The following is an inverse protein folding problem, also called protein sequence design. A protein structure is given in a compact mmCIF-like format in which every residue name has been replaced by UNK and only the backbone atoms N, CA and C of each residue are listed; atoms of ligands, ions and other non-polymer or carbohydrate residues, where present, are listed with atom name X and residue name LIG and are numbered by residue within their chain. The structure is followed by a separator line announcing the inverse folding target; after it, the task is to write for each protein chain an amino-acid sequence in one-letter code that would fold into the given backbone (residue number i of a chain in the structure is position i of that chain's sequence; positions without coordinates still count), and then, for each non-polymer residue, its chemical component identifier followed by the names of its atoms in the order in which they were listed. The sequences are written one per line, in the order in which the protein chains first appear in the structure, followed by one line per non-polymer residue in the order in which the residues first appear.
data_IF_136375688796
#
_entry.id   IF_136375688796
#
_cell.length_a   1.000
_cell.length_b   1.000
_cell.length_c   1.000
_cell.angle_alpha   90.00
_cell.angle_beta   90.00
_cell.angle_gamma   90.00
#
_symmetry.space_group_name_H-M   'P 1'
#
loop_
_entity.id
_entity.type
_entity.pdbx_description
1 polymer ?
#
# COMPACT_ATOMS: atom_id res chain seq x y z
N UNK A 1 -95.69 -12.19 -25.19
CA UNK A 1 -94.57 -12.51 -24.06
C UNK A 1 -93.42 -12.12 -25.30
N UNK A 2 -92.62 -11.24 -24.74
CA UNK A 2 -91.67 -10.13 -24.92
C UNK A 2 -90.60 -10.87 -24.05
N UNK A 3 -89.81 -11.37 -24.51
CA UNK A 3 -88.44 -11.83 -24.15
C UNK A 3 -87.49 -10.64 -23.89
N UNK A 4 -87.11 -10.31 -22.94
CA UNK A 4 -86.18 -9.19 -22.78
C UNK A 4 -84.64 -10.32 -23.20
N UNK A 5 -83.77 -9.83 -23.83
CA UNK A 5 -82.23 -10.54 -23.46
C UNK A 5 -81.29 -9.26 -22.90
N UNK A 6 -81.41 -9.95 -21.76
CA UNK A 6 -80.27 -9.03 -21.25
C UNK A 6 -78.60 -9.02 -21.74
N UNK A 7 -78.17 -7.98 -22.74
CA UNK A 7 -77.19 -8.03 -23.28
C UNK A 7 -76.08 -8.15 -21.92
N UNK A 8 -74.91 -9.02 -21.99
CA UNK A 8 -73.87 -9.19 -20.85
C UNK A 8 -73.40 -7.80 -21.02
N UNK A 9 -73.01 -6.90 -20.29
CA UNK A 9 -72.44 -5.90 -20.25
C UNK A 9 -70.60 -6.63 -19.62
N UNK A 10 -70.44 -6.67 -20.71
CA UNK A 10 -68.51 -6.92 -20.63
C UNK A 10 -68.21 -5.67 -19.90
N UNK A 11 -67.78 -6.51 -18.87
CA UNK A 11 -66.85 -5.40 -17.91
C UNK A 11 -65.54 -4.80 -18.67
N UNK A 12 -65.05 -3.73 -19.06
CA UNK A 12 -63.88 -3.33 -19.65
C UNK A 12 -63.12 -3.51 -18.31
N UNK A 13 -61.99 -4.62 -18.34
CA UNK A 13 -61.43 -4.58 -17.72
C UNK A 13 -59.95 -3.11 -17.57
N UNK A 14 -60.14 -2.44 -16.99
CA UNK A 14 -59.38 -1.68 -16.72
C UNK A 14 -57.74 -2.05 -16.36
N UNK A 15 -57.10 -1.98 -17.44
CA UNK A 15 -55.64 -2.47 -17.18
C UNK A 15 -55.13 -1.65 -16.13
N UNK A 16 -54.54 -1.40 -15.11
CA UNK A 16 -53.90 -1.36 -14.50
C UNK A 16 -52.96 -0.41 -14.50
N UNK A 17 -52.80 0.82 -14.21
CA UNK A 17 -51.70 1.58 -15.23
C UNK A 17 -50.64 1.17 -15.22
N UNK A 18 -49.54 0.95 -15.31
CA UNK A 18 -47.70 0.68 -15.14
C UNK A 18 -47.48 1.73 -15.76
N UNK A 19 -47.07 2.42 -14.24
CA UNK A 19 -45.94 3.11 -14.13
C UNK A 19 -44.64 3.01 -13.90
N UNK A 20 -43.95 3.04 -15.29
CA UNK A 20 -42.23 2.88 -15.28
C UNK A 20 -41.45 4.03 -14.60
N UNK A 21 -41.05 3.69 -13.42
CA UNK A 21 -40.03 4.67 -12.82
C UNK A 21 -38.71 5.29 -13.60
N UNK A 22 -38.32 6.82 -13.78
CA UNK A 22 -37.50 6.71 -14.65
C UNK A 22 -35.74 5.49 -14.01
N UNK A 23 -34.86 5.38 -14.37
CA UNK A 23 -33.59 4.67 -13.69
C UNK A 23 -32.71 5.84 -13.30
N UNK A 24 -32.35 6.40 -12.44
CA UNK A 24 -30.79 6.95 -12.14
C UNK A 24 -29.65 6.23 -12.85
N UNK A 25 -28.83 6.55 -12.77
CA UNK A 25 -27.32 6.28 -12.88
C UNK A 25 -26.27 6.38 -11.98
N UNK A 26 -25.22 5.19 -11.56
CA UNK A 26 -24.25 5.64 -10.18
C UNK A 26 -22.81 4.78 -10.76
N UNK A 27 -22.01 5.69 -11.28
CA UNK A 27 -21.04 5.07 -12.17
C UNK A 27 -19.74 5.19 -10.99
N UNK A 28 -19.20 3.65 -10.34
CA UNK A 28 -17.82 3.68 -9.95
C UNK A 28 -17.24 3.54 -10.86
N UNK A 29 -15.72 4.15 -10.38
CA UNK A 29 -14.24 3.79 -10.74
C UNK A 29 -12.98 3.86 -10.27
N UNK A 30 -12.42 2.62 -10.65
CA UNK A 30 -11.54 2.33 -9.49
C UNK A 30 -10.12 2.58 -10.35
N UNK A 31 -9.45 3.62 -9.07
CA UNK A 31 -8.35 4.00 -9.50
C UNK A 31 -6.99 3.36 -8.71
N UNK A 32 -5.67 3.07 -8.99
CA UNK A 32 -4.52 2.69 -8.48
C UNK A 32 -3.47 3.77 -8.64
N UNK A 33 -3.57 4.17 -7.16
CA UNK A 33 -2.33 5.70 -7.20
C UNK A 33 -0.80 4.68 -7.71
N UNK A 34 -0.32 3.37 -7.58
CA UNK A 34 0.86 2.96 -8.45
C UNK A 34 0.87 2.51 -9.96
N UNK A 35 -0.43 2.89 -10.55
CA UNK A 35 -0.45 3.17 -11.74
C UNK A 35 -1.64 1.68 -12.41
N UNK A 36 -2.49 2.51 -12.80
CA UNK A 36 -3.90 1.05 -13.22
C UNK A 36 -3.42 0.02 -13.86
N UNK A 37 -1.47 0.43 -14.94
CA UNK A 37 -1.46 -0.81 -16.26
C UNK A 37 -0.68 -1.47 -14.88
N UNK A 38 -0.44 -1.25 -14.07
CA UNK A 38 0.53 -2.06 -13.32
C UNK A 38 -0.45 -3.77 -12.76
N UNK A 39 -1.81 -3.23 -12.47
CA UNK A 39 -2.64 -4.02 -12.15
C UNK A 39 -3.57 -4.68 -13.49
N UNK A 40 -3.15 -4.92 -14.47
CA UNK A 40 -3.55 -5.39 -15.63
C UNK A 40 -4.44 -6.53 -15.58
N UNK A 41 -3.79 -7.20 -14.38
CA UNK A 41 -4.58 -8.81 -14.42
C UNK A 41 -5.33 -8.92 -12.79
N UNK A 42 -5.29 -7.94 -12.49
CA UNK A 42 -5.76 -7.71 -10.97
C UNK A 42 -7.89 -7.40 -11.33
N UNK A 43 -8.40 -7.39 -10.16
CA UNK A 43 -9.78 -7.42 -10.51
C UNK A 43 -9.59 -7.19 -8.88
N UNK A 44 -11.19 -6.04 -8.51
CA UNK A 44 -11.39 -5.60 -7.27
C UNK A 44 -13.12 -6.05 -7.26
N UNK A 45 -13.64 -6.28 -5.96
CA UNK A 45 -14.80 -6.45 -5.74
C UNK A 45 -15.88 -4.84 -4.53
N UNK A 46 -17.00 -4.06 -5.39
CA UNK A 46 -17.20 -3.38 -4.97
C UNK A 46 -18.68 -3.79 -4.44
N UNK A 47 -19.44 -3.39 -3.51
CA UNK A 47 -20.53 -3.04 -2.90
C UNK A 47 -21.58 -1.77 -2.84
N UNK A 48 -22.17 -1.41 -3.58
CA UNK A 48 -23.06 -0.64 -3.50
C UNK A 48 -24.42 -0.39 -2.70
N UNK A 49 -24.43 0.26 -1.74
CA UNK A 49 -24.91 0.56 -0.39
C UNK A 49 -25.86 1.74 -0.83
N UNK A 50 -27.52 1.46 -0.31
CA UNK A 50 -28.24 2.32 -0.18
C UNK A 50 -29.01 2.33 1.28
N UNK A 51 -29.14 3.63 1.99
CA UNK A 51 -29.59 4.19 2.86
C UNK A 51 -28.34 3.24 4.17
N UNK A 52 -27.08 3.33 3.71
CA UNK A 52 -26.24 2.12 4.84
C UNK A 52 -26.58 0.70 4.85
N UNK A 53 -27.28 0.05 4.02
CA UNK A 53 -27.70 -0.96 3.47
C UNK A 53 -27.39 -1.71 2.03
N UNK A 54 -26.67 -3.00 2.12
CA UNK A 54 -26.15 -3.53 0.76
C UNK A 54 -27.62 -3.06 -0.27
N UNK A 55 -27.46 -2.92 -1.18
CA UNK A 55 -28.20 -2.51 -2.17
C UNK A 55 -28.26 -3.59 -3.14
N UNK A 56 -29.41 -4.27 -3.31
CA UNK A 56 -29.84 -5.43 -4.02
C UNK A 56 -29.31 -5.53 -5.67
N UNK A 57 -28.53 -6.30 -5.79
CA UNK A 57 -27.68 -6.63 -7.09
C UNK A 57 -26.62 -5.01 -7.57
N UNK A 58 -26.03 -4.85 -6.20
CA UNK A 58 -25.38 -3.67 -5.41
C UNK A 58 -23.79 -4.11 -5.80
N UNK A 59 -23.36 -5.50 -6.42
CA UNK A 59 -22.24 -6.22 -6.26
C UNK A 59 -21.30 -5.80 -7.65
N UNK A 60 -20.29 -5.00 -7.75
CA UNK A 60 -20.03 -5.48 -9.37
C UNK A 60 -18.03 -5.81 -9.08
N UNK A 61 -17.78 -6.36 -10.62
CA UNK A 61 -16.20 -6.46 -9.82
C UNK A 61 -15.53 -5.75 -11.22
N UNK A 62 -14.61 -4.75 -10.70
CA UNK A 62 -13.99 -3.61 -11.55
C UNK A 62 -12.61 -4.34 -11.83
N UNK A 63 -12.21 -4.20 -13.08
CA UNK A 63 -10.91 -4.91 -13.92
C UNK A 63 -10.77 -4.31 -15.04
N UNK A 64 -9.04 -4.09 -15.63
CA UNK A 64 -8.63 -3.52 -16.71
C UNK A 64 -9.84 -3.77 -18.04
N UNK A 65 -10.28 -5.05 -18.29
CA UNK A 65 -11.05 -5.60 -19.57
C UNK A 65 -12.43 -4.34 -19.16
N UNK A 66 -12.88 -3.93 -18.27
CA UNK A 66 -13.61 -2.97 -18.30
C UNK A 66 -13.58 -2.08 -17.67
N UNK A 67 -12.34 -1.48 -18.26
CA UNK A 67 -11.81 -0.06 -17.86
C UNK A 67 -11.94 0.41 -16.55
N UNK A 68 -11.52 -0.60 -15.73
CA UNK A 68 -12.03 -0.28 -14.15
C UNK A 68 -13.03 0.49 -13.25
N UNK A 69 -14.40 0.30 -14.61
CA UNK A 69 -15.66 1.38 -14.44
C UNK A 69 -16.95 0.22 -14.37
N UNK A 70 -17.92 0.45 -13.70
CA UNK A 70 -18.79 -0.35 -13.53
C UNK A 70 -20.36 0.86 -13.35
N UNK A 71 -21.25 0.68 -13.92
CA UNK A 71 -22.44 1.78 -13.98
C UNK A 71 -23.64 0.68 -13.58
N UNK A 72 -24.30 1.15 -11.85
CA UNK A 72 -25.62 0.81 -11.26
C UNK A 72 -26.78 1.71 -12.37
N UNK A 73 -27.80 0.79 -11.68
CA UNK A 73 -29.08 1.32 -11.93
C UNK A 73 -29.79 1.33 -10.87
N UNK A 74 -30.24 2.08 -10.54
CA UNK A 74 -31.27 2.81 -9.53
C UNK A 74 -32.52 3.17 -9.64
N UNK A 75 -33.55 2.87 -9.57
CA UNK A 75 -34.78 3.39 -9.41
C UNK A 75 -34.60 5.14 -8.79
N UNK A 76 -35.45 5.63 -9.93
CA UNK A 76 -35.92 7.70 -9.10
C UNK A 76 -37.02 7.41 -8.28
N UNK A 77 -36.97 7.95 -7.58
CA UNK A 77 -38.23 8.06 -6.57
C UNK A 77 -38.37 9.33 -5.58
N UNK A 78 -39.47 10.21 -4.80
CA UNK A 78 -39.70 11.47 -4.62
C UNK A 78 -38.48 11.73 -3.25
N UNK A 79 -38.81 9.92 -2.19
CA UNK A 79 -38.77 9.80 -1.43
C UNK A 79 -36.50 10.55 -1.18
N UNK A 80 -36.12 10.08 -2.31
CA UNK A 80 -34.63 10.15 -2.56
C UNK A 80 -34.15 9.10 -1.58
N UNK A 81 -32.72 8.86 -2.19
CA UNK A 81 -31.53 7.65 -1.22
C UNK A 81 -30.61 8.30 -1.16
N UNK A 82 -29.99 7.64 -0.44
CA UNK A 82 -28.26 8.10 0.04
C UNK A 82 -27.65 6.87 -0.26
N UNK A 83 -26.60 6.90 -1.58
CA UNK A 83 -26.08 5.86 -1.96
C UNK A 83 -24.76 6.01 -1.42
N UNK A 84 -23.84 4.74 -0.92
CA UNK A 84 -22.47 4.76 -0.93
C UNK A 84 -21.60 3.54 -1.40
N UNK A 85 -20.66 3.13 -1.20
CA UNK A 85 -19.62 2.44 -1.89
C UNK A 85 -18.97 1.83 -1.18
N UNK A 86 -18.39 0.59 -0.82
CA UNK A 86 -17.49 0.13 -0.18
C UNK A 86 -16.70 -1.11 -1.03
N UNK A 87 -15.28 -1.02 -1.48
CA UNK A 87 -14.57 -2.15 -1.55
C UNK A 87 -14.13 -3.29 -0.57
N UNK A 88 -14.06 -4.92 -1.09
CA UNK A 88 -13.78 -5.68 -0.45
C UNK A 88 -12.17 -5.38 -0.31
N UNK A 89 -11.80 -5.57 0.70
CA UNK A 89 -10.34 -5.23 1.09
C UNK A 89 -9.47 -6.01 0.32
N UNK A 90 -8.39 -5.34 -0.42
CA UNK A 90 -7.59 -5.66 -0.93
C UNK A 90 -6.48 -5.84 -0.28
N UNK A 91 -5.73 -7.24 -0.40
CA UNK A 91 -4.33 -6.80 0.69
C UNK A 91 -3.39 -6.27 0.22
N UNK A 92 -2.73 -5.54 0.89
CA UNK A 92 -1.42 -4.77 0.81
C UNK A 92 -1.84 -3.05 0.31
N UNK A 93 -2.98 -2.77 0.43
CA UNK A 93 -3.60 -1.81 -0.58
C UNK A 93 -4.28 -0.59 0.92
N UNK A 94 -4.47 0.56 0.92
CA UNK A 94 -5.35 0.98 1.59
C UNK A 94 -6.10 1.82 0.59
N UNK A 95 -7.94 1.86 1.02
CA UNK A 95 -8.87 1.56 -0.04
C UNK A 95 -9.10 2.85 0.38
N UNK A 96 -9.73 4.15 -0.49
CA UNK A 96 -10.18 5.48 -0.13
C UNK A 96 -11.75 5.50 -1.36
N UNK A 97 -13.02 5.78 -0.93
CA UNK A 97 -14.03 6.45 -1.22
C UNK A 97 -13.64 8.02 -1.77
N UNK A 98 -14.04 8.59 -2.78
CA UNK A 98 -13.26 10.12 -3.20
C UNK A 98 -14.52 11.19 -2.01
N UNK A 99 -15.90 10.04 -1.64
CA UNK A 99 -16.80 10.78 -0.84
C UNK A 99 -17.30 10.05 -0.51
N UNK A 100 -17.68 10.04 0.90
CA UNK A 100 -18.61 9.07 1.76
C UNK A 100 -20.39 8.48 1.15
N UNK A 101 -21.44 9.84 0.92
CA UNK A 101 -22.34 9.36 0.01
C UNK A 101 -22.17 10.20 -1.39
N UNK A 102 -23.99 9.98 -1.30
CA UNK A 102 -23.95 10.39 -2.92
C UNK A 102 -25.96 10.45 -2.91
N UNK A 103 -26.22 11.58 -2.33
CA UNK A 103 -28.07 11.71 -2.72
C UNK A 103 -28.29 11.83 -3.63
N UNK A 104 -29.63 11.03 -4.47
CA UNK A 104 -30.48 10.71 -5.77
C UNK A 104 -31.87 10.96 -4.83
N UNK A 105 -32.84 12.50 -5.43
CA UNK A 105 -34.06 13.01 -5.04
C UNK A 105 -34.84 12.70 -6.53
N UNK A 106 -35.75 13.12 -6.77
CA UNK A 106 -37.01 13.10 -7.61
C UNK A 106 -37.03 12.13 -8.43
N UNK A 107 -38.49 12.44 -9.09
CA UNK A 107 -38.77 11.42 -10.20
C UNK A 107 -38.26 11.90 -11.20
N UNK A 108 -37.35 12.17 -12.09
CA UNK A 108 -36.76 12.63 -13.47
C UNK A 108 -35.03 11.80 -12.94
N UNK A 109 -34.66 10.93 -14.23
CA UNK A 109 -33.53 9.89 -13.90
C UNK A 109 -32.63 11.03 -13.79
N UNK A 110 -31.12 11.02 -12.51
CA UNK A 110 -30.37 11.52 -12.26
C UNK A 110 -28.92 10.91 -12.75
N UNK A 111 -27.60 11.36 -12.18
CA UNK A 111 -26.53 10.30 -12.55
C UNK A 111 -25.67 11.26 -11.09
N UNK A 112 -25.07 10.08 -10.55
CA UNK A 112 -23.41 10.07 -9.92
C UNK A 112 -22.45 9.32 -9.96
N UNK A 113 -21.42 9.43 -9.39
CA UNK A 113 -20.13 9.31 -9.63
C UNK A 113 -19.18 8.86 -8.32
N UNK A 114 -19.06 7.58 -7.75
CA UNK A 114 -18.21 7.75 -7.06
C UNK A 114 -16.55 7.33 -7.65
N UNK A 115 -15.26 7.21 -7.04
CA UNK A 115 -13.87 7.36 -7.38
C UNK A 115 -13.50 6.11 -5.91
N UNK A 116 -13.09 4.74 -6.66
CA UNK A 116 -12.41 4.49 -5.33
C UNK A 116 -10.81 3.95 -5.09
N UNK A 117 -9.79 4.73 -4.86
CA UNK A 117 -8.99 4.74 -5.03
C UNK A 117 -8.04 3.52 -3.91
N UNK A 118 -6.71 3.03 -4.48
CA UNK A 118 -6.32 2.23 -3.60
C UNK A 118 -4.69 2.35 -3.52
N UNK A 119 -4.15 2.83 -2.77
CA UNK A 119 -2.99 3.68 -2.43
C UNK A 119 -1.99 2.32 -1.87
N UNK A 120 -0.58 2.09 -2.39
CA UNK A 120 -0.11 1.19 -1.42
C UNK A 120 0.03 1.25 -0.07
N UNK A 121 -0.17 0.12 0.71
CA UNK A 121 0.47 0.79 2.32
C UNK A 121 1.58 -0.17 2.58
N UNK A 122 2.34 1.22 3.73
CA UNK A 122 3.69 0.88 4.17
C UNK A 122 3.73 0.59 5.50
N UNK A 123 4.49 -0.01 5.64
CA UNK A 123 5.39 -0.25 7.34
C UNK A 123 6.53 0.77 7.59
N UNK A 124 6.97 1.28 8.69
CA UNK A 124 7.54 2.45 9.20
C UNK A 124 8.89 1.50 9.98
N UNK A 125 9.86 1.45 9.93
CA UNK A 125 10.69 1.69 10.45
C UNK A 125 12.06 2.70 10.76
N UNK A 126 12.47 3.32 11.82
CA UNK A 126 13.17 4.26 12.35
C UNK A 126 14.43 3.53 11.75
N UNK A 127 15.26 4.65 11.07
CA UNK A 127 16.87 4.30 10.20
C UNK A 127 17.50 3.98 11.31
N UNK A 128 17.25 4.87 12.17
CA UNK A 128 18.35 4.39 13.77
C UNK A 128 18.42 3.17 14.31
N UNK A 129 17.10 2.30 13.86
CA UNK A 129 17.38 0.84 14.13
C UNK A 129 17.99 -0.01 13.43
N UNK A 130 18.51 0.60 12.31
CA UNK A 130 19.91 0.05 11.66
C UNK A 130 20.57 0.25 11.97
N UNK A 131 21.73 -0.72 12.34
CA UNK A 131 22.97 -0.15 13.38
C UNK A 131 24.14 -0.77 12.59
N UNK A 132 25.27 -0.04 12.99
CA UNK A 132 26.33 -0.34 12.78
C UNK A 132 27.05 -0.14 14.26
N UNK A 133 28.58 -0.73 14.64
CA UNK A 133 29.27 -0.77 15.61
C UNK A 133 30.69 -0.68 14.65
N UNK A 134 31.22 0.62 15.29
CA UNK A 134 32.78 0.49 15.58
C UNK A 134 33.71 0.00 16.39
N UNK A 135 34.41 -0.79 16.14
CA UNK A 135 35.37 -1.14 16.88
C UNK A 135 36.99 -0.77 16.93
N UNK A 136 37.83 0.05 16.98
CA UNK A 136 39.13 0.30 16.80
C UNK A 136 40.40 -0.74 17.88
N UNK A 137 41.25 -1.06 16.98
CA UNK A 137 42.48 -1.87 17.57
C UNK A 137 43.42 -0.74 17.86
N UNK A 138 44.41 -0.93 18.45
CA UNK A 138 46.00 -0.24 18.55
C UNK A 138 45.96 0.61 19.84
N UNK A 139 45.13 1.43 19.19
CA UNK A 139 44.75 3.14 19.77
C UNK A 139 43.55 3.77 19.79
N UNK A 140 43.25 5.28 20.23
CA UNK A 140 42.25 5.71 20.39
C UNK A 140 42.44 6.38 18.50
N UNK A 141 40.85 6.64 18.65
CA UNK A 141 40.55 7.28 17.05
C UNK A 141 41.06 8.47 17.24
N UNK A 142 41.60 8.90 16.17
CA UNK A 142 42.23 10.24 15.68
C UNK A 142 41.60 11.16 14.66
N UNK A 143 40.56 10.35 13.97
CA UNK A 143 39.14 10.49 12.43
C UNK A 143 37.65 9.74 13.34
N UNK A 144 36.80 10.49 12.80
CA UNK A 144 35.66 9.49 12.61
C UNK A 144 35.55 8.54 11.56
N UNK A 145 34.50 7.87 11.75
CA UNK A 145 34.42 6.99 10.72
C UNK A 145 33.14 7.13 10.13
N UNK A 146 33.05 6.68 8.52
CA UNK A 146 31.93 7.11 7.84
C UNK A 146 31.65 5.34 7.74
N UNK A 147 30.39 5.41 7.29
CA UNK A 147 29.70 4.06 7.24
C UNK A 147 28.75 4.35 5.81
N UNK A 148 28.42 3.73 5.41
CA UNK A 148 26.89 3.36 3.96
C UNK A 148 26.50 2.79 4.19
N UNK A 149 25.21 2.87 4.21
CA UNK A 149 24.06 1.28 3.98
C UNK A 149 23.78 1.63 2.41
N UNK A 150 23.24 0.71 1.60
CA UNK A 150 23.21 0.60 0.02
C UNK A 150 21.83 -0.36 0.16
N UNK A 151 20.82 0.31 -0.35
CA UNK A 151 19.19 -1.02 -0.89
C UNK A 151 19.78 -1.70 -1.90
N UNK A 152 20.32 -3.09 -1.89
CA UNK A 152 20.42 -3.69 -3.10
C UNK A 152 19.20 -4.57 -3.51
N UNK A 153 18.75 -4.91 -4.64
CA UNK A 153 17.77 -5.79 -5.15
C UNK A 153 18.25 -7.21 -5.36
N UNK A 154 17.36 -7.76 -4.49
CA UNK A 154 17.49 -9.77 -4.32
C UNK A 154 16.93 -10.27 -5.47
N UNK A 155 17.33 -10.98 -6.32
CA UNK A 155 16.49 -12.24 -6.96
C UNK A 155 15.81 -13.14 -6.09
N UNK A 156 15.78 -12.93 -4.87
CA UNK A 156 15.00 -14.11 -4.04
C UNK A 156 13.33 -14.13 -4.69
N UNK A 157 12.53 -15.01 -4.30
CA UNK A 157 11.51 -15.28 -4.53
C UNK A 157 10.45 -14.43 -3.41
N UNK A 158 10.56 -13.90 -2.54
CA UNK A 158 9.69 -12.92 -1.50
C UNK A 158 10.76 -11.71 -1.76
N UNK A 159 11.73 -10.82 -2.42
CA UNK A 159 12.50 -9.85 -2.66
C UNK A 159 12.02 -8.77 -2.56
N UNK A 160 11.69 -7.86 -1.43
CA UNK A 160 11.31 -6.45 -1.53
C UNK A 160 12.30 -5.63 -2.79
N UNK A 161 11.78 -4.70 -3.51
CA UNK A 161 12.60 -4.17 -4.29
C UNK A 161 12.96 -2.69 -3.54
N UNK A 162 14.19 -2.52 -3.77
CA UNK A 162 14.60 -0.74 -3.99
C UNK A 162 13.69 0.30 -3.94
N UNK A 163 13.15 0.29 -5.09
CA UNK A 163 12.11 0.96 -5.52
C UNK A 163 10.87 1.34 -4.51
N UNK A 164 10.84 0.55 -4.25
CA UNK A 164 9.25 0.31 -2.62
C UNK A 164 9.65 0.92 -1.32
N UNK A 165 11.31 1.25 -1.15
CA UNK A 165 11.63 1.86 0.09
C UNK A 165 11.63 2.88 -0.41
N UNK A 166 10.76 3.84 0.62
CA UNK A 166 11.09 5.78 0.86
C UNK A 166 11.81 6.11 2.00
N UNK A 167 12.47 7.18 1.93
CA UNK A 167 13.36 7.30 3.16
C UNK A 167 14.65 7.64 3.24
N UNK A 168 15.17 6.90 1.66
CA UNK A 168 16.57 7.02 1.65
C UNK A 168 17.59 7.67 0.06
N UNK A 169 17.99 8.26 0.71
CA UNK A 169 18.98 8.99 0.08
C UNK A 169 19.72 8.57 -1.43
N UNK A 170 19.54 8.73 -2.85
CA UNK A 170 20.73 7.97 -3.74
C UNK A 170 20.59 6.49 -3.33
N UNK A 171 19.28 6.11 -3.19
CA UNK A 171 18.99 4.58 -3.00
C UNK A 171 19.94 3.76 -1.72
N UNK A 172 20.62 4.98 -0.83
CA UNK A 172 21.52 4.52 0.38
C UNK A 172 20.91 5.48 1.60
N UNK A 173 21.60 5.15 2.72
CA UNK A 173 22.05 6.57 3.54
C UNK A 173 23.50 6.16 4.46
N UNK A 174 24.11 7.38 5.31
CA UNK A 174 25.00 7.94 5.61
C UNK A 174 24.70 7.65 7.22
N UNK A 175 25.89 7.77 7.53
CA UNK A 175 25.92 7.28 9.39
C UNK A 175 27.83 7.89 9.94
N UNK A 176 28.13 8.29 10.85
CA UNK A 176 29.15 8.57 11.25
C UNK A 176 29.69 7.92 12.45
N UNK A 177 30.37 7.46 12.69
CA UNK A 177 30.96 6.76 14.46
C UNK A 177 31.71 8.12 14.73
N UNK A 178 31.69 9.05 15.85
CA UNK A 178 32.53 9.67 16.13
C UNK A 178 33.92 9.46 16.84
N UNK A 179 35.12 9.88 16.59
CA UNK A 179 35.63 9.44 16.63
C UNK A 179 36.23 9.80 18.68
N UNK A 180 35.63 10.47 19.34
CA UNK A 180 35.18 10.98 20.70
C UNK A 180 34.61 9.68 21.41
N UNK A 181 34.09 9.11 21.02
CA UNK A 181 33.40 7.82 21.35
C UNK A 181 34.45 6.42 21.46
N UNK A 182 35.69 7.03 20.58
CA UNK A 182 36.64 5.59 20.62
C UNK A 182 38.10 6.06 21.14
N UNK A 183 37.96 6.33 22.54
CA UNK A 183 39.11 7.00 23.25
C UNK A 183 40.47 6.01 23.74
N UNK A 184 40.00 5.13 23.01
CA UNK A 184 41.38 4.00 23.42
C UNK A 184 41.17 2.71 22.32
N UNK A 185 42.33 1.79 22.20
CA UNK A 185 42.31 0.34 22.02
C UNK A 185 41.19 -0.22 22.21
N UNK A 186 40.60 -1.10 21.55
CA UNK A 186 39.30 -1.99 22.16
C UNK A 186 38.03 -1.08 22.03
N UNK A 187 38.34 0.04 22.25
CA UNK A 187 36.69 0.95 22.76
C UNK A 187 35.92 0.75 21.25
N UNK A 188 34.74 0.53 21.18
CA UNK A 188 33.28 0.16 20.57
C UNK A 188 32.13 1.43 20.46
N UNK A 189 32.26 1.89 19.65
CA UNK A 189 30.69 2.30 19.47
C UNK A 189 29.96 2.41 18.62
N UNK A 190 28.00 1.94 18.79
CA UNK A 190 27.01 1.71 17.81
C UNK A 190 26.59 3.16 17.32
N UNK A 191 26.26 2.80 16.16
CA UNK A 191 25.27 4.54 15.72
C UNK A 191 24.57 3.59 15.02
N UNK A 192 22.97 4.35 14.25
CA UNK A 192 22.26 3.91 13.62
C UNK A 192 22.22 4.71 12.34
N UNK A 193 21.90 4.67 11.22
CA UNK A 193 21.19 5.24 9.84
C UNK A 193 20.90 6.67 9.91
N UNK A 194 20.76 7.26 10.47
CA UNK A 194 20.23 8.71 10.36
C UNK A 194 19.02 8.58 11.48
N UNK A 195 18.01 9.91 11.61
CA UNK A 195 16.72 10.13 12.53
C UNK A 195 15.68 10.21 11.97
N UNK A 196 15.78 9.94 10.67
CA UNK A 196 14.06 9.72 9.93
C UNK A 196 13.81 8.10 9.91
N UNK A 197 12.68 8.52 8.99
CA UNK A 197 11.97 6.69 9.17
C UNK A 197 12.07 5.96 7.09
N UNK A 198 12.14 5.22 7.61
CA UNK A 198 12.16 4.27 6.18
C UNK A 198 11.18 3.69 5.86
N UNK A 199 9.99 4.08 4.44
CA UNK A 199 8.80 3.16 4.62
C UNK A 199 9.30 1.99 4.20
N UNK A 200 8.64 1.21 3.69
CA UNK A 200 8.72 -0.38 3.16
C UNK A 200 7.21 -0.98 2.76
N UNK A 201 7.16 -0.78 1.75
CA UNK A 201 5.81 -1.61 1.02
C UNK A 201 5.48 -3.28 1.36
N UNK A 202 4.44 -3.25 2.15
CA UNK A 202 3.93 -4.42 2.56
C UNK A 202 3.78 -5.58 1.89
N UNK A 203 3.69 -6.43 1.80
CA UNK A 203 3.73 -7.98 1.07
C UNK A 203 2.23 -8.00 0.40
N UNK A 204 2.13 -8.75 -0.62
CA UNK A 204 0.23 -8.74 -1.43
C UNK A 204 0.74 -10.09 -2.04
N UNK A 205 -0.04 -10.59 -1.13
CA UNK A 205 -0.14 -12.42 -1.95
C UNK A 205 1.56 -13.35 -1.30
N UNK A 206 2.02 -12.37 0.04
CA UNK A 206 2.80 -13.57 0.37
C UNK A 206 2.67 -12.98 1.89
N UNK A 207 3.61 -13.43 2.87
CA UNK A 207 3.91 -13.62 4.12
C UNK A 207 4.64 -12.39 4.51
N UNK A 208 5.71 -12.40 4.31
CA UNK A 208 6.93 -11.44 4.36
C UNK A 208 7.02 -11.07 2.62
N UNK A 209 8.06 -9.82 2.78
CA UNK A 209 8.60 -9.43 1.96
C UNK A 209 10.19 -9.44 2.35
N UNK A 210 11.38 -9.38 2.22
CA UNK A 210 12.66 -9.39 2.07
C UNK A 210 13.28 -8.32 1.70
N UNK A 211 13.37 -6.97 1.93
CA UNK A 211 14.77 -6.14 1.82
C UNK A 211 16.05 -6.20 1.70
N UNK A 212 16.85 -6.08 1.28
CA UNK A 212 18.41 -6.26 1.74
C UNK A 212 19.36 -4.92 1.24
N UNK A 213 19.97 -4.72 2.04
CA UNK A 213 20.96 -3.66 2.19
C UNK A 213 22.58 -4.43 2.61
N UNK A 214 23.69 -3.49 1.99
CA UNK A 214 24.45 -3.87 2.36
C UNK A 214 25.37 -2.55 3.16
N UNK A 215 25.65 -2.77 4.31
CA UNK A 215 26.44 -1.65 5.13
C UNK A 215 27.79 -1.79 5.07
N UNK A 216 28.86 -1.13 4.53
CA UNK A 216 30.37 -0.77 4.63
C UNK A 216 30.82 0.35 5.01
N UNK A 217 31.82 -0.10 5.68
CA UNK A 217 32.64 1.45 5.73
C UNK A 217 33.09 2.29 4.75
N UNK A 218 32.68 4.12 4.99
CA UNK A 218 33.57 4.72 4.02
C UNK A 218 34.62 4.97 3.55
N UNK A 219 35.33 4.15 2.86
CA UNK A 219 37.25 4.04 2.39
C UNK A 219 37.21 5.18 1.27
N UNK A 220 36.56 6.04 0.87
CA UNK A 220 37.12 7.11 -0.02
C UNK A 220 37.60 8.40 0.52
N UNK A 221 37.51 8.10 2.14
CA UNK A 221 38.90 9.42 2.46
C UNK A 221 39.12 8.96 3.85
N UNK A 222 40.08 7.71 3.49
CA UNK A 222 40.92 6.74 4.87
C UNK A 222 41.31 7.96 5.77
N UNK A 223 41.54 7.71 7.11
CA UNK A 223 42.34 8.37 7.84
C UNK A 223 43.03 7.98 8.18
N UNK A 224 44.73 8.66 8.05
CA UNK A 224 46.02 8.27 8.39
C UNK A 224 46.20 6.90 9.19
N UNK A 225 46.87 6.55 8.77
CA UNK A 225 47.69 5.11 9.89
C UNK A 225 46.24 4.29 10.17
N UNK A 226 45.15 4.01 9.61
CA UNK A 226 44.11 3.08 9.92
C UNK A 226 44.18 1.97 8.89
N UNK A 227 43.67 0.78 9.19
CA UNK A 227 43.58 -0.14 7.86
C UNK A 227 42.01 -0.38 8.58
N UNK A 228 40.98 -0.17 7.15
CA UNK A 228 39.95 -0.25 7.20
C UNK A 228 39.70 -1.72 6.96
N UNK A 229 38.36 -2.24 7.62
CA UNK A 229 37.50 -2.99 7.03
C UNK A 229 36.78 -3.11 5.72
N UNK A 230 37.18 -4.04 4.39
CA UNK A 230 36.91 -3.77 3.16
C UNK A 230 35.50 -4.99 3.41
N UNK A 231 35.25 -5.62 4.35
CA UNK A 231 33.80 -6.20 4.67
C UNK A 231 32.78 -5.78 4.52
N UNK A 232 31.85 -6.67 3.84
CA UNK A 232 30.35 -5.85 3.33
C UNK A 232 29.42 -6.33 4.50
N UNK A 233 28.46 -5.92 5.24
CA UNK A 233 27.41 -6.90 6.06
C UNK A 233 26.40 -6.89 5.37
N UNK A 234 25.74 -7.93 4.98
CA UNK A 234 24.29 -7.60 4.64
C UNK A 234 23.10 -7.27 5.51
N UNK A 235 22.26 -6.54 5.60
CA UNK A 235 21.48 -6.18 6.66
C UNK A 235 20.12 -6.89 5.30
N UNK A 236 19.17 -7.35 6.20
CA UNK A 236 17.97 -7.74 5.88
C UNK A 236 17.25 -7.37 6.51
N UNK A 237 15.82 -6.54 5.94
CA UNK A 237 14.59 -6.26 6.75
C UNK A 237 13.46 -6.81 6.17
N UNK A 238 13.40 -7.80 7.21
CA UNK A 238 11.60 -8.89 6.98
C UNK A 238 10.59 -7.96 7.45
N UNK A 239 9.98 -7.90 5.87
CA UNK A 239 8.40 -6.82 6.23
C UNK A 239 7.24 -7.89 6.02
N UNK A 240 6.40 -7.58 6.79
CA UNK A 240 4.73 -8.15 7.17
C UNK A 240 4.01 -7.12 7.14
N UNK A 241 2.91 -7.46 6.86
CA UNK A 241 1.62 -6.24 6.95
C UNK A 241 1.52 -5.05 7.84
N UNK A 242 2.33 -5.23 9.15
CA UNK A 242 2.37 -5.03 10.40
C UNK A 242 3.35 -4.70 10.73
N UNK A 243 4.44 -4.90 10.70
CA UNK A 243 5.93 -4.72 11.27
C UNK A 243 7.21 -5.04 10.21
N UNK A 244 7.96 -4.51 10.92
CA UNK A 244 9.70 -4.63 9.84
C UNK A 244 10.96 -4.76 10.85
N UNK A 245 11.18 -6.09 10.51
CA UNK A 245 12.83 -6.32 11.73
C UNK A 245 14.22 -6.46 11.01
N UNK A 246 14.89 -5.90 11.53
CA UNK A 246 15.94 -6.36 11.06
C UNK A 246 16.94 -6.79 11.35
N UNK A 247 18.12 -7.36 10.41
CA UNK A 247 18.42 -8.93 11.12
C UNK A 247 20.13 -8.37 10.24
N UNK A 248 21.23 -9.04 10.70
CA UNK A 248 22.38 -8.71 10.14
C UNK A 248 22.93 -10.09 9.68
N UNK A 249 23.39 -10.62 8.43
CA UNK A 249 24.36 -11.71 7.74
C UNK A 249 25.33 -11.20 7.51
N UNK A 250 26.33 -11.57 8.58
CA UNK A 250 28.50 -11.55 8.08
C UNK A 250 28.69 -12.49 7.33
N UNK A 251 29.70 -12.04 6.89
CA UNK A 251 30.37 -13.23 5.39
C UNK A 251 30.99 -14.56 6.58
N UNK A 252 30.94 -15.81 5.94
CA UNK A 252 31.82 -16.97 6.52
C UNK A 252 33.12 -16.91 6.75
N UNK A 253 33.58 -15.76 6.64
CA UNK A 253 35.26 -15.23 7.15
C UNK A 253 35.58 -14.42 8.09
N UNK A 254 34.22 -13.67 8.51
CA UNK A 254 34.33 -13.02 9.17
C UNK A 254 34.99 -12.98 10.54
N UNK A 255 36.33 -13.55 11.06
CA UNK A 255 36.53 -13.27 12.63
C UNK A 255 36.63 -12.32 13.12
N UNK A 256 35.85 -11.31 13.35
CA UNK A 256 35.51 -10.30 14.40
C UNK A 256 34.02 -10.67 14.34
N UNK A 257 33.10 -11.44 14.38
CA UNK A 257 31.96 -12.00 15.22
C UNK A 257 31.82 -11.60 16.74
N UNK A 258 31.78 -10.52 16.94
CA UNK A 258 31.35 -10.59 18.41
C UNK A 258 29.66 -10.76 18.27
N UNK A 259 28.92 -11.54 18.98
CA UNK A 259 27.97 -11.87 19.22
C UNK A 259 27.26 -10.37 20.42
#
# INVERSE_FOLDING_TARGET
GGTTTSDPQTAAYLQKPTITLPVSKITVTKTWSDDNENHANDSVQVQLKQDGEDYANGSATLNAAGNWTHEFTVPAGPEGHTYSVSEVKVEGYDSKVDKTDLKLQGLTAQSGAFTVTNTPSYVTLPASDVKVTKVVQGHAANSDFGFNLKCVDSTDANAGKCADVTGLANNGLTTTVSKDELTASGASATVGFGNGDLKFRVPTGADNLVYTFEASEDTEKPAAGWKYDNDKVTVKVTVSRTDAVVSYEYGENDSDRKN
#
